data_IF_564201461248
#
_entry.id   IF_564201461248
#
_cell.length_a   1.000
_cell.length_b   1.000
_cell.length_c   1.000
_cell.angle_alpha   90.00
_cell.angle_beta   90.00
_cell.angle_gamma   90.00
#
_symmetry.space_group_name_H-M   'P 1'
#
loop_
_entity.id
_entity.type
_entity.pdbx_description
1 polymer ?
#
# COMPACT_ATOMS: atom_id res chain seq x y z
N UNK A 1 19.23 39.72 15.59
CA UNK A 1 18.57 39.23 14.49
C UNK A 1 19.53 38.49 13.84
N UNK A 2 20.53 38.98 13.26
CA UNK A 2 21.53 38.49 12.42
C UNK A 2 22.25 37.73 12.87
N UNK A 3 22.47 37.33 13.66
CA UNK A 3 23.24 36.06 14.14
C UNK A 3 22.71 34.74 13.64
N UNK A 4 20.94 34.36 13.64
CA UNK A 4 20.50 33.08 13.37
C UNK A 4 20.71 32.27 11.59
N UNK A 5 20.77 34.08 11.12
CA UNK A 5 20.96 33.37 9.59
C UNK A 5 22.70 32.96 8.93
N UNK A 6 23.27 33.92 9.50
CA UNK A 6 24.67 33.18 9.93
C UNK A 6 24.80 31.86 9.95
N UNK A 7 25.07 31.49 10.87
CA UNK A 7 24.80 29.85 11.39
C UNK A 7 24.37 29.10 10.79
N UNK A 8 22.74 29.08 9.91
CA UNK A 8 22.72 28.44 8.91
C UNK A 8 23.09 28.30 7.62
N UNK A 9 23.62 29.40 7.38
CA UNK A 9 25.01 29.67 6.58
C UNK A 9 25.76 29.01 6.36
N UNK A 10 26.36 28.66 7.58
CA UNK A 10 27.74 27.76 7.86
C UNK A 10 27.68 26.87 7.46
N UNK A 11 26.57 25.81 8.26
CA UNK A 11 26.15 24.50 8.16
C UNK A 11 26.20 24.05 6.99
N UNK A 12 25.11 24.81 5.76
CA UNK A 12 25.14 24.58 4.45
C UNK A 12 26.47 24.14 4.04
N UNK A 13 27.33 25.46 4.04
CA UNK A 13 28.85 25.31 3.60
C UNK A 13 29.80 24.42 3.97
N UNK A 14 29.59 23.96 5.38
CA UNK A 14 30.20 22.75 5.92
C UNK A 14 29.64 21.52 5.33
N UNK A 15 28.80 20.89 4.31
CA UNK A 15 28.02 20.16 3.64
C UNK A 15 28.32 20.03 2.81
N UNK A 16 28.61 21.03 1.95
CA UNK A 16 29.23 21.16 0.33
C UNK A 16 30.33 21.08 0.82
N UNK A 17 31.17 21.43 1.27
CA UNK A 17 32.73 21.12 1.11
C UNK A 17 33.25 19.54 1.58
N UNK A 18 32.62 18.80 2.39
CA UNK A 18 32.42 17.20 2.87
C UNK A 18 31.88 16.36 1.28
N UNK A 19 30.76 17.13 0.98
CA UNK A 19 30.71 16.48 -0.41
C UNK A 19 31.90 16.39 -1.42
N UNK A 20 32.20 17.72 -1.80
CA UNK A 20 33.32 17.79 -2.88
C UNK A 20 34.76 17.48 -2.04
N UNK A 21 35.21 17.12 -1.25
CA UNK A 21 36.10 15.94 -0.33
C UNK A 21 36.24 14.62 -0.81
N UNK A 22 34.61 14.35 -0.38
CA UNK A 22 34.47 12.91 -1.12
C UNK A 22 34.19 12.70 -2.50
N UNK A 23 34.31 13.66 -3.33
CA UNK A 23 34.25 13.19 -5.05
C UNK A 23 35.68 13.48 -5.92
N UNK A 24 36.01 13.93 -4.72
CA UNK A 24 37.84 14.72 -5.10
C UNK A 24 38.69 13.06 -4.84
N UNK A 25 37.86 12.73 -3.57
CA UNK A 25 39.05 11.22 -2.91
C UNK A 25 38.90 10.49 -4.18
N UNK A 26 37.61 10.11 -4.48
CA UNK A 26 37.46 9.00 -5.32
C UNK A 26 38.21 9.26 -6.67
N UNK A 27 38.19 10.13 -7.49
CA UNK A 27 38.36 10.56 -8.54
C UNK A 27 40.17 10.37 -8.61
N UNK A 28 40.94 10.23 -7.72
CA UNK A 28 42.54 10.36 -7.12
C UNK A 28 42.71 8.41 -7.81
N UNK A 29 41.67 7.54 -7.29
CA UNK A 29 42.13 6.46 -6.92
C UNK A 29 41.82 5.60 -8.28
N UNK A 30 40.55 6.13 -9.26
CA UNK A 30 41.03 5.52 -10.48
C UNK A 30 42.13 5.98 -11.46
N UNK A 31 42.77 6.62 -10.74
CA UNK A 31 43.97 7.08 -12.35
C UNK A 31 45.49 6.19 -12.41
N UNK A 32 45.39 5.49 -11.76
CA UNK A 32 46.38 4.30 -11.08
C UNK A 32 46.43 2.82 -11.50
N UNK A 33 45.60 2.53 -12.82
CA UNK A 33 45.53 1.02 -12.63
C UNK A 33 46.57 1.28 -13.52
N UNK A 34 47.65 0.42 -13.11
CA UNK A 34 48.44 -0.63 -14.57
C UNK A 34 47.86 -1.37 -14.99
N UNK A 35 47.11 -1.21 -15.94
CA UNK A 35 46.84 -2.02 -16.91
C UNK A 35 46.54 -3.74 -16.90
N UNK A 36 46.57 -4.15 -15.30
CA UNK A 36 45.99 -5.34 -14.93
C UNK A 36 44.26 -5.41 -15.18
N UNK A 37 44.07 -4.92 -15.86
CA UNK A 37 42.48 -5.07 -16.03
C UNK A 37 42.27 -6.82 -15.83
N UNK A 38 42.06 -6.92 -14.84
CA UNK A 38 41.15 -8.12 -14.24
C UNK A 38 39.83 -7.87 -15.32
N UNK A 39 39.56 -8.85 -15.88
CA UNK A 39 38.25 -8.58 -16.39
C UNK A 39 37.02 -8.44 -15.08
N UNK A 40 37.10 -7.08 -15.20
CA UNK A 40 35.56 -6.38 -14.65
C UNK A 40 34.67 -7.67 -15.29
N UNK A 41 34.28 -8.44 -14.02
CA UNK A 41 33.38 -8.96 -14.71
C UNK A 41 32.37 -8.46 -13.96
N UNK A 42 32.08 -7.27 -15.62
CA UNK A 42 30.70 -7.10 -15.12
C UNK A 42 29.67 -8.19 -14.72
N UNK A 43 29.75 -8.11 -13.65
CA UNK A 43 28.05 -8.09 -12.81
C UNK A 43 27.46 -7.07 -13.75
N UNK A 44 27.17 -7.25 -15.14
CA UNK A 44 25.54 -7.60 -15.31
C UNK A 44 24.90 -8.24 -14.04
N UNK A 45 24.61 -6.53 -13.00
CA UNK A 45 23.89 -6.70 -12.17
C UNK A 45 22.41 -6.96 -13.61
N UNK A 46 22.47 -8.20 -14.20
CA UNK A 46 20.97 -8.68 -14.59
C UNK A 46 19.95 -8.22 -12.88
N UNK A 47 19.42 -7.10 -13.15
CA UNK A 47 18.06 -6.98 -12.14
C UNK A 47 17.42 -8.77 -12.70
N UNK A 48 18.01 -9.76 -12.15
CA UNK A 48 17.25 -10.92 -12.22
C UNK A 48 15.28 -10.42 -12.39
N UNK A 49 15.26 -10.53 -13.60
CA UNK A 49 13.71 -10.35 -13.61
C UNK A 49 12.82 -11.15 -12.33
N UNK A 50 12.06 -10.24 -11.56
CA UNK A 50 11.78 -11.26 -10.26
C UNK A 50 11.48 -12.33 -10.80
N UNK A 51 11.80 -13.55 -10.58
CA UNK A 51 11.28 -14.89 -11.36
C UNK A 51 9.97 -14.76 -11.43
N UNK A 52 8.43 -15.42 -11.76
CA UNK A 52 7.58 -15.74 -11.91
C UNK A 52 6.97 -16.15 -11.00
N UNK A 53 7.45 -16.81 -9.97
CA UNK A 53 7.47 -17.23 -8.56
C UNK A 53 7.17 -16.71 -7.58
N UNK A 54 7.83 -15.49 -8.18
CA UNK A 54 7.72 -14.40 -6.78
C UNK A 54 6.59 -13.13 -6.92
N UNK A 55 5.50 -14.00 -7.73
CA UNK A 55 4.17 -12.72 -8.26
C UNK A 55 3.29 -13.95 -7.77
N UNK A 56 3.35 -15.03 -7.22
CA UNK A 56 2.77 -16.02 -7.04
C UNK A 56 2.79 -15.45 -5.49
N UNK A 57 3.52 -14.51 -4.57
CA UNK A 57 3.36 -14.71 -3.14
C UNK A 57 2.27 -13.45 -2.47
N UNK A 58 1.57 -13.65 -1.51
CA UNK A 58 0.61 -12.75 -1.00
C UNK A 58 1.84 -11.38 -0.99
N UNK A 59 1.25 -10.05 -1.16
CA UNK A 59 1.44 -8.97 -1.15
C UNK A 59 1.10 -8.03 -0.18
N UNK A 60 1.70 -7.67 1.00
CA UNK A 60 0.97 -6.54 1.67
C UNK A 60 0.99 -4.96 1.71
N UNK A 61 2.50 -4.60 0.71
CA UNK A 61 1.91 -3.45 0.27
C UNK A 61 2.80 -3.87 -1.34
N UNK A 62 2.06 -3.13 -2.34
CA UNK A 62 2.18 -2.75 -3.57
C UNK A 62 2.14 -1.30 -3.78
N UNK A 63 2.96 -1.32 -5.29
CA UNK A 63 2.86 0.22 -6.16
C UNK A 63 0.96 0.64 -6.50
N UNK A 64 0.75 -0.27 -6.92
CA UNK A 64 -0.78 0.21 -7.12
C UNK A 64 -1.88 -0.97 -6.23
N UNK A 65 -2.86 -0.39 -5.15
CA UNK A 65 -3.05 -1.35 -4.42
C UNK A 65 -4.81 -1.87 -5.67
N UNK A 66 -5.14 -2.64 -4.54
CA UNK A 66 -6.50 -3.50 -5.38
C UNK A 66 -7.73 -2.17 -4.79
N UNK A 67 -8.09 -2.06 -6.20
CA UNK A 67 -9.63 -1.30 -6.17
C UNK A 67 -10.86 -1.80 -6.50
N UNK A 68 -12.01 -1.23 -5.95
CA UNK A 68 -13.29 -1.86 -6.33
C UNK A 68 -13.60 -1.36 -8.02
N UNK A 69 -14.27 -2.07 -8.30
CA UNK A 69 -15.06 -1.93 -10.49
C UNK A 69 -15.90 -0.52 -10.02
N UNK A 70 -14.56 -0.04 -10.50
CA UNK A 70 -15.64 1.75 -10.72
C UNK A 70 -15.09 2.64 -9.75
N UNK A 71 -13.58 2.48 -8.77
CA UNK A 71 -12.83 3.14 -8.00
C UNK A 71 -14.41 3.35 -6.60
N UNK A 72 -13.90 4.41 -5.79
CA UNK A 72 -13.91 5.00 -4.71
C UNK A 72 -16.02 4.74 -5.31
N UNK A 73 -16.68 5.90 -6.35
CA UNK A 73 -17.58 5.85 -6.15
C UNK A 73 -18.69 4.67 -6.39
N UNK A 74 -18.14 3.90 -7.25
CA UNK A 74 -18.63 2.46 -7.76
C UNK A 74 -18.75 1.86 -6.32
N UNK A 75 -17.58 1.78 -5.36
CA UNK A 75 -17.85 1.31 -3.70
C UNK A 75 -18.82 1.49 -3.64
N UNK A 76 -18.78 3.35 -2.84
CA UNK A 76 -20.08 4.09 -2.42
C UNK A 76 -21.26 3.33 -3.19
N UNK A 77 -21.59 3.35 -4.10
CA UNK A 77 -23.14 2.83 -4.89
C UNK A 77 -23.42 1.61 -4.04
N UNK A 78 -22.18 0.91 -4.39
CA UNK A 78 -22.12 -0.57 -4.06
C UNK A 78 -22.69 -1.33 -2.62
N UNK A 79 -22.31 -0.54 -1.37
CA UNK A 79 -22.73 -0.37 -0.70
C UNK A 79 -23.78 0.36 -0.10
N UNK A 80 -24.18 1.33 -0.75
CA UNK A 80 -25.63 1.70 -1.00
C UNK A 80 -26.92 0.63 -0.92
N UNK A 81 -26.95 -0.09 -2.33
CA UNK A 81 -27.83 -0.67 -2.74
C UNK A 81 -27.53 -2.57 -1.72
N UNK A 82 -26.46 -2.90 -1.21
CA UNK A 82 -25.99 -4.09 -0.40
C UNK A 82 -26.26 -4.22 0.62
N UNK A 83 -25.57 -3.14 1.24
CA UNK A 83 -25.50 -3.15 2.68
C UNK A 83 -26.43 -2.50 3.26
N UNK A 84 -26.96 -3.61 4.20
CA UNK A 84 -28.24 -3.86 5.14
C UNK A 84 -27.36 -2.41 6.14
N UNK A 85 -28.24 -1.06 6.05
CA UNK A 85 -27.77 0.00 7.19
C UNK A 85 -28.47 -0.14 8.40
N UNK A 86 -29.82 -0.57 8.29
CA UNK A 86 -30.78 -0.99 9.59
C UNK A 86 -30.15 -1.60 10.48
N UNK A 87 -29.48 -2.91 10.09
CA UNK A 87 -29.02 -4.15 10.80
C UNK A 87 -28.60 -3.69 12.47
N UNK A 88 -27.57 -2.63 12.44
CA UNK A 88 -27.43 -2.37 13.78
C UNK A 88 -28.06 -1.84 14.72
N UNK A 89 -29.36 -0.87 13.82
CA UNK A 89 -30.37 -0.31 15.16
C UNK A 89 -31.53 -1.34 15.22
N UNK A 90 -31.41 -2.59 14.06
CA UNK A 90 -32.55 -3.53 14.51
C UNK A 90 -31.96 -4.56 15.43
N UNK A 91 -30.73 -5.18 15.96
CA UNK A 91 -30.16 -5.17 16.66
C UNK A 91 -29.81 -4.43 18.13
N UNK A 92 -30.32 -3.28 18.79
CA UNK A 92 -30.16 -3.07 19.34
C UNK A 92 -29.19 -1.54 19.65
N UNK A 93 -28.33 -1.46 18.37
CA UNK A 93 -27.43 -0.65 18.46
C UNK A 93 -27.33 1.06 18.95
N UNK A 94 -27.07 1.67 19.97
CA UNK A 94 -27.00 3.19 20.20
C UNK A 94 -26.70 4.02 19.08
N UNK A 95 -27.54 5.22 18.68
CA UNK A 95 -26.66 6.01 18.13
C UNK A 95 -25.18 6.53 17.96
N UNK A 96 -24.71 6.55 16.74
CA UNK A 96 -23.61 6.46 16.98
C UNK A 96 -22.69 6.02 15.20
N UNK A 97 -21.37 6.29 15.06
CA UNK A 97 -20.89 5.59 14.18
C UNK A 97 -19.81 4.33 14.36
N UNK A 98 -20.28 3.17 13.39
CA UNK A 98 -19.61 2.01 13.48
C UNK A 98 -18.68 1.67 12.45
N UNK A 99 -17.88 1.42 12.65
CA UNK A 99 -16.77 0.90 11.77
C UNK A 99 -16.03 0.03 11.63
N UNK A 100 -16.06 -1.20 11.03
CA UNK A 100 -15.73 -2.74 10.76
C UNK A 100 -14.53 -2.35 9.62
N UNK A 101 -13.45 -2.93 10.02
CA UNK A 101 -12.12 -3.38 8.79
C UNK A 101 -11.99 -4.80 8.39
N UNK A 102 -12.54 -4.83 7.03
CA UNK A 102 -12.49 -6.30 6.89
C UNK A 102 -11.04 -6.46 6.22
N UNK A 103 -10.35 -7.24 5.91
CA UNK A 103 -9.18 -7.86 4.96
C UNK A 103 -9.85 -9.06 4.47
N UNK A 104 -8.95 -8.97 3.33
CA UNK A 104 -9.90 -9.83 2.26
C UNK A 104 -8.17 -9.78 1.19
N UNK A 105 -8.24 -11.13 0.49
CA UNK A 105 -7.12 -11.23 -0.79
C UNK A 105 -7.60 -10.37 -2.02
N UNK A 106 -7.17 -10.29 -2.74
CA UNK A 106 -7.62 -10.15 -4.03
C UNK A 106 -6.36 -10.64 -5.09
N UNK A 107 -7.01 -11.80 -5.92
CA UNK A 107 -6.35 -12.70 -6.47
C UNK A 107 -6.08 -11.73 -7.87
N UNK A 108 -4.91 -12.56 -8.53
CA UNK A 108 -4.51 -11.73 -9.87
C UNK A 108 -5.77 -11.06 -10.89
N UNK A 109 -6.62 -12.54 -11.03
CA UNK A 109 -8.04 -12.18 -11.96
C UNK A 109 -9.48 -11.21 -10.98
N UNK A 110 -8.33 -11.03 -10.08
CA UNK A 110 -9.84 -10.17 -9.33
C UNK A 110 -10.88 -10.83 -7.85
N UNK A 111 -10.44 -11.83 -8.44
CA UNK A 111 -11.38 -12.61 -7.21
C UNK A 111 -11.17 -12.34 -5.85
N UNK A 112 -12.43 -12.84 -5.07
CA UNK A 112 -11.61 -12.10 -3.34
C UNK A 112 -11.85 -14.07 -2.55
N UNK A 113 -10.68 -14.08 -1.73
CA UNK A 113 -11.10 -15.18 -0.85
C UNK A 113 -10.52 -14.77 0.36
N UNK A 114 -10.56 -15.76 1.28
CA UNK A 114 -10.04 -15.04 3.20
C UNK A 114 -10.68 -14.00 3.47
N UNK A 115 -11.85 -13.80 3.62
CA UNK A 115 -12.41 -12.59 4.00
C UNK A 115 -13.03 -12.46 5.38
N UNK A 116 -12.05 -11.83 6.31
CA UNK A 116 -12.01 -11.67 7.61
C UNK A 116 -11.99 -10.11 8.12
N UNK A 117 -13.01 -10.15 9.68
CA UNK A 117 -13.09 -8.79 9.89
C UNK A 117 -12.18 -8.77 10.79
N UNK A 118 -11.27 -7.26 11.45
CA UNK A 118 -10.25 -7.31 12.16
C UNK A 118 -10.87 -6.42 13.42
N UNK A 119 -12.38 -6.48 13.68
CA UNK A 119 -12.63 -5.78 14.40
C UNK A 119 -14.39 -6.14 14.33
N UNK A 120 -14.70 -5.56 15.54
CA UNK A 120 -15.88 -6.69 15.52
C UNK A 120 -16.60 -5.00 16.63
N UNK A 121 -17.21 -4.35 16.22
CA UNK A 121 -18.06 -3.38 16.84
C UNK A 121 -19.13 -3.42 17.52
N UNK A 122 -19.71 -5.01 17.19
CA UNK A 122 -20.88 -5.65 17.60
C UNK A 122 -22.32 -5.40 17.03
N UNK A 123 -23.26 -5.96 17.43
CA UNK A 123 -24.62 -5.51 16.87
C UNK A 123 -25.06 -5.99 14.75
N UNK A 124 -24.11 -7.43 14.72
CA UNK A 124 -24.22 -7.69 13.66
C UNK A 124 -23.13 -7.19 12.66
N UNK A 125 -22.70 -6.06 12.68
CA UNK A 125 -22.05 -5.22 11.71
C UNK A 125 -20.91 -5.96 11.41
N UNK A 126 -20.00 -6.71 11.91
CA UNK A 126 -18.82 -7.68 11.14
C UNK A 126 -19.58 -8.55 10.35
N UNK A 127 -20.69 -9.20 10.68
CA UNK A 127 -20.92 -9.89 9.50
C UNK A 127 -21.76 -10.12 8.75
N UNK A 128 -22.65 -8.36 8.71
CA UNK A 128 -22.85 -7.65 7.47
C UNK A 128 -21.65 -7.45 6.67
N UNK A 129 -20.81 -6.81 7.16
CA UNK A 129 -19.81 -6.49 6.38
C UNK A 129 -19.09 -7.28 5.35
N UNK A 130 -18.55 -8.55 6.39
CA UNK A 130 -18.34 -9.81 5.64
C UNK A 130 -18.97 -9.96 4.24
N UNK A 131 -20.47 -10.21 4.38
CA UNK A 131 -21.15 -10.58 3.71
C UNK A 131 -21.08 -9.90 2.57
N UNK A 132 -21.38 -8.34 2.61
CA UNK A 132 -21.04 -7.25 1.43
C UNK A 132 -19.95 -7.58 0.88
N UNK A 133 -18.96 -8.03 1.48
CA UNK A 133 -17.45 -8.06 0.05
C UNK A 133 -17.60 -9.25 -0.22
N UNK A 134 -17.91 -10.66 0.27
CA UNK A 134 -18.16 -11.72 -0.17
C UNK A 134 -18.50 -11.58 -1.38
N UNK A 135 -20.13 -11.24 -1.44
CA UNK A 135 -21.21 -10.96 -2.42
C UNK A 135 -21.00 -9.97 -3.32
N UNK A 136 -19.55 -9.18 -3.07
CA UNK A 136 -19.25 -8.03 -4.18
C UNK A 136 -19.01 -8.88 -5.57
N UNK A 137 -18.60 -7.99 -6.77
CA UNK A 137 -18.07 -8.25 -7.75
C UNK A 137 -16.14 -8.38 -7.99
N UNK A 138 -15.85 -8.69 -8.40
CA UNK A 138 -14.37 -9.34 -8.80
C UNK A 138 -14.05 -7.78 -8.68
N UNK A 139 -12.70 -7.99 -7.83
CA UNK A 139 -11.93 -6.53 -8.22
C UNK A 139 -10.83 -6.27 -9.11
N UNK A 140 -10.75 -4.91 -9.24
CA UNK A 140 -9.13 -4.72 -10.23
C UNK A 140 -7.59 -5.33 -9.10
N UNK A 141 -7.06 -5.91 -9.81
CA UNK A 141 -6.53 -6.61 -8.86
C UNK A 141 -5.19 -5.41 -8.60
N UNK A 142 -4.36 -5.58 -7.83
CA UNK A 142 -3.15 -4.59 -7.94
C UNK A 142 -2.11 -5.19 -8.63
N UNK A 143 -1.40 -4.37 -8.65
CA UNK A 143 -0.44 -4.22 -9.68
C UNK A 143 1.16 -4.02 -9.22
N UNK A 144 2.30 -4.83 -9.25
CA UNK A 144 3.42 -4.76 -9.25
C UNK A 144 4.12 -4.78 -10.08
N UNK A 145 4.83 -3.69 -10.85
CA UNK A 145 5.87 -4.13 -11.56
C UNK A 145 5.67 -4.14 -13.10
N UNK A 146 4.06 -3.33 -12.99
CA UNK A 146 3.44 -3.71 -14.46
C UNK A 146 2.31 -5.09 -14.29
N UNK A 147 2.75 -5.98 -13.47
CA UNK A 147 1.71 -7.29 -13.30
C UNK A 147 0.88 -7.03 -12.41
N UNK A 148 0.14 -7.83 -12.68
CA UNK A 148 -0.85 -8.41 -11.85
C UNK A 148 -0.70 -9.38 -10.78
N UNK A 149 -1.21 -9.02 -9.06
CA UNK A 149 -0.22 -9.96 -8.09
C UNK A 149 -1.45 -9.99 -7.08
N UNK A 150 -1.23 -10.90 -6.49
CA UNK A 150 -2.27 -11.31 -4.83
C UNK A 150 -1.67 -10.11 -4.20
N UNK A 151 -3.05 -9.63 -3.17
CA UNK A 151 -2.49 -8.94 -2.37
C UNK A 151 -3.70 -8.68 -1.39
N UNK A 152 -3.34 -8.32 -0.20
CA UNK A 152 -4.44 -8.42 0.90
C UNK A 152 -4.62 -7.04 1.02
N UNK A 153 -5.88 -6.89 0.79
CA UNK A 153 -6.41 -5.91 0.41
C UNK A 153 -7.18 -5.20 2.30
N UNK A 154 -6.92 -4.16 2.54
CA UNK A 154 -7.95 -3.96 3.72
C UNK A 154 -9.36 -3.15 3.47
N UNK A 155 -10.20 -2.99 3.53
CA UNK A 155 -11.51 -2.14 3.41
C UNK A 155 -11.90 -1.75 4.79
N UNK A 156 -12.32 -0.08 4.81
CA UNK A 156 -13.50 0.07 5.95
C UNK A 156 -15.02 -0.08 5.79
N UNK A 157 -15.78 -0.27 6.37
CA UNK A 157 -17.24 -0.45 6.00
C UNK A 157 -17.41 0.59 7.18
N UNK A 158 -18.48 1.66 6.83
CA UNK A 158 -18.99 2.92 8.08
C UNK A 158 -20.56 2.53 7.82
N UNK A 159 -20.93 2.11 9.39
CA UNK A 159 -22.63 2.32 9.45
C UNK A 159 -22.55 3.59 10.36
N UNK A 160 -23.89 4.11 9.98
CA UNK A 160 -23.84 5.38 10.65
C UNK A 160 -25.43 4.93 11.13
N UNK A 161 -25.54 5.03 12.75
CA UNK A 161 -26.81 5.18 13.47
C UNK A 161 -27.51 6.04 13.66
N UNK A 162 -28.57 6.99 13.08
CA UNK A 162 -29.14 7.83 13.53
C UNK A 162 -30.13 7.96 14.39
N UNK A 163 -30.67 8.97 15.54
CA UNK A 163 -32.16 8.95 16.10
C UNK A 163 -33.26 9.29 15.01
N UNK A 164 -34.02 9.41 14.35
CA UNK A 164 -34.76 9.97 13.93
C UNK A 164 -35.87 10.59 14.67
#
# INVERSE_FOLDING_TARGET
MCIRDRKEEDEIKEVEKLEETKISTFNQEGTKDDGLVAPVEQSTGAVEAPKDEDYDKLFTSVQIQAEFPGGQGGWVRYLERTLNRDLPVENGAPTGKYSVVVSFIVSKDGSISEVKAENDPGYGTKEEAVRVIQRGPKWKPAVQNGRNVIYRQRQAIVFMVSED
#
